data_IF_890577478174
#
_entry.id   IF_890577478174
#
_cell.length_a   1.000
_cell.length_b   1.000
_cell.length_c   1.000
_cell.angle_alpha   90.00
_cell.angle_beta   90.00
_cell.angle_gamma   90.00
#
_symmetry.space_group_name_H-M   'P 1'
#
loop_
_entity.id
_entity.type
_entity.pdbx_description
1 polymer ?
#
# COMPACT_ATOMS: atom_id res chain seq x y z
N UNK A 1 -10.61 -0.26 -9.38
CA UNK A 1 -12.21 -0.64 -10.01
C UNK A 1 -12.99 -1.72 -8.59
N UNK A 2 -13.64 -0.82 -8.10
CA UNK A 2 -15.00 -1.17 -7.11
C UNK A 2 -15.05 -2.62 -6.97
N UNK A 3 -14.93 -3.40 -8.42
CA UNK A 3 -15.18 -4.76 -8.35
C UNK A 3 -14.00 -5.88 -7.54
N UNK A 4 -13.32 -5.38 -7.52
CA UNK A 4 -11.75 -6.27 -7.19
C UNK A 4 -11.71 -6.05 -5.72
N UNK A 5 -12.96 -5.06 -5.09
CA UNK A 5 -12.80 -5.34 -3.30
C UNK A 5 -13.54 -6.43 -3.15
N UNK A 6 -12.60 -6.56 -1.68
CA UNK A 6 -13.29 -8.22 -1.01
C UNK A 6 -14.58 -8.33 -0.68
N UNK A 7 -15.33 -9.02 -0.91
CA UNK A 7 -16.86 -8.68 -0.19
C UNK A 7 -17.41 -8.42 1.30
N UNK A 8 -16.36 -8.75 1.84
CA UNK A 8 -16.46 -8.42 3.74
C UNK A 8 -16.32 -6.83 3.45
N UNK A 9 -15.46 -6.23 2.76
CA UNK A 9 -15.35 -4.91 2.54
C UNK A 9 -16.38 -4.12 1.65
N UNK A 10 -17.05 -4.61 1.05
CA UNK A 10 -18.28 -4.29 0.19
C UNK A 10 -19.54 -4.45 0.95
N UNK A 11 -19.34 -5.11 2.04
CA UNK A 11 -20.81 -5.31 2.50
C UNK A 11 -20.76 -4.16 3.72
N UNK A 12 -19.71 -3.70 4.17
CA UNK A 12 -19.23 -2.39 5.22
C UNK A 12 -19.46 -1.34 4.30
N UNK A 13 -20.13 -1.23 3.32
CA UNK A 13 -19.98 -0.09 2.49
C UNK A 13 -18.71 0.88 1.96
N UNK A 14 -17.23 0.49 2.45
CA UNK A 14 -16.34 0.59 2.43
C UNK A 14 -15.55 0.77 0.81
N UNK A 15 -15.11 1.86 0.00
CA UNK A 15 -14.75 2.38 -1.10
C UNK A 15 -13.27 2.32 -1.41
N UNK A 16 -12.76 1.71 -0.07
CA UNK A 16 -11.09 1.65 0.00
C UNK A 16 -11.32 0.43 0.96
N UNK A 17 -9.81 -0.69 0.51
CA UNK A 17 -9.15 -1.57 1.34
C UNK A 17 -7.37 -1.14 1.16
N UNK A 18 -6.94 -1.50 2.64
CA UNK A 18 -5.67 -1.12 2.69
C UNK A 18 -5.16 -1.94 3.83
N UNK A 19 -4.66 -2.94 3.60
CA UNK A 19 -4.00 -3.98 4.84
C UNK A 19 -2.79 -4.39 4.17
N UNK A 20 -2.03 -4.96 5.47
CA UNK A 20 -0.69 -5.33 5.26
C UNK A 20 -0.92 -6.71 6.34
N UNK A 21 -1.06 -7.85 6.10
CA UNK A 21 -0.31 -8.60 6.87
C UNK A 21 0.75 -8.92 7.16
N UNK A 22 1.24 -9.04 8.63
CA UNK A 22 2.83 -9.37 9.36
C UNK A 22 2.58 -10.58 10.12
N UNK A 23 3.31 -11.73 10.19
CA UNK A 23 2.98 -12.86 11.30
C UNK A 23 1.59 -13.55 11.09
N UNK A 24 0.43 -13.19 10.45
CA UNK A 24 -0.59 -13.68 10.73
C UNK A 24 -1.94 -12.06 11.56
N UNK A 25 -0.65 -11.66 11.29
CA UNK A 25 -1.95 -10.42 12.01
C UNK A 25 -2.06 -9.43 11.34
N UNK A 26 -3.06 -8.70 10.94
CA UNK A 26 -3.49 -7.90 10.20
C UNK A 26 -3.37 -6.37 10.24
N UNK A 27 -3.01 -5.38 9.74
CA UNK A 27 -3.06 -3.97 9.85
C UNK A 27 -4.07 -3.53 8.85
N UNK A 28 -5.15 -3.37 9.39
CA UNK A 28 -5.86 -2.46 8.36
C UNK A 28 -6.14 -1.15 8.63
N UNK A 29 -5.91 -0.18 7.27
CA UNK A 29 -5.33 1.52 7.38
C UNK A 29 -6.53 2.23 6.35
N UNK A 30 -7.86 1.25 6.18
CA UNK A 30 -8.54 2.44 5.17
C UNK A 30 -9.27 3.41 5.68
N UNK A 31 -9.22 3.82 7.26
CA UNK A 31 -9.65 4.80 7.43
C UNK A 31 -8.09 5.55 8.25
N UNK A 32 -8.83 7.31 9.34
CA UNK A 32 -7.61 7.54 9.51
C UNK A 32 -6.66 8.44 9.27
N UNK A 33 -7.08 8.71 7.66
CA UNK A 33 -5.41 9.16 7.31
C UNK A 33 -5.94 11.23 7.21
N UNK A 34 -6.67 11.52 7.63
CA UNK A 34 -7.49 13.32 8.12
C UNK A 34 -6.16 14.04 8.38
N UNK A 35 -5.07 13.96 9.00
CA UNK A 35 -4.13 14.68 9.80
C UNK A 35 -2.57 13.86 9.56
N UNK A 36 -2.30 13.27 8.35
CA UNK A 36 -1.04 12.68 8.45
C UNK A 36 -0.43 14.33 8.04
N UNK A 37 -1.07 14.77 7.13
CA UNK A 37 -0.43 15.91 6.50
C UNK A 37 0.37 16.88 7.12
N UNK A 38 -0.69 17.41 8.34
CA UNK A 38 -0.42 17.82 9.78
C UNK A 38 1.35 17.66 9.93
N UNK A 39 0.98 16.23 10.02
CA UNK A 39 1.97 15.67 11.51
C UNK A 39 3.04 15.78 10.65
N UNK A 40 3.37 15.27 9.05
CA UNK A 40 4.27 15.51 8.73
C UNK A 40 4.98 17.30 8.65
N UNK A 41 3.98 17.97 8.15
CA UNK A 41 4.73 19.36 8.47
C UNK A 41 5.40 19.71 9.74
N UNK A 42 4.68 19.34 10.84
CA UNK A 42 5.17 19.21 11.95
C UNK A 42 6.47 19.02 12.41
N UNK A 43 6.81 17.69 11.61
CA UNK A 43 8.55 16.73 11.51
C UNK A 43 8.68 17.73 10.86
N UNK A 44 8.78 18.05 10.21
CA UNK A 44 9.48 18.73 9.00
C UNK A 44 10.43 20.04 9.51
N UNK A 45 9.25 20.83 10.16
CA UNK A 45 10.06 22.28 10.45
C UNK A 45 10.49 22.05 11.97
N UNK A 46 10.49 20.93 12.27
CA UNK A 46 11.35 20.52 13.21
C UNK A 46 12.54 19.74 13.48
N UNK A 47 12.96 19.89 11.95
CA UNK A 47 14.12 19.25 11.70
C UNK A 47 13.78 17.69 11.39
N UNK A 48 12.89 17.11 11.67
CA UNK A 48 12.77 15.66 11.45
C UNK A 48 12.12 15.04 10.80
N UNK A 49 11.97 16.02 9.70
CA UNK A 49 11.60 15.86 7.95
C UNK A 49 12.26 14.31 7.61
N UNK A 50 12.00 13.43 6.53
CA UNK A 50 11.76 12.65 5.72
C UNK A 50 12.83 13.52 4.36
N UNK A 51 14.34 12.90 4.35
CA UNK A 51 14.80 13.03 3.40
C UNK A 51 15.32 12.17 2.01
N UNK A 52 16.03 12.71 0.99
CA UNK A 52 16.08 11.82 -0.02
C UNK A 52 16.67 10.46 0.09
N UNK A 53 17.57 10.46 0.71
CA UNK A 53 17.74 9.01 1.03
C UNK A 53 16.99 8.11 1.86
N UNK A 54 15.93 8.82 3.00
CA UNK A 54 14.41 7.69 3.40
C UNK A 54 13.99 7.75 2.42
N UNK A 55 13.52 8.56 1.29
CA UNK A 55 12.90 8.19 0.21
C UNK A 55 13.56 7.11 -0.92
N UNK A 56 14.43 7.50 -1.31
CA UNK A 56 15.17 7.07 -2.41
C UNK A 56 15.48 5.06 -2.69
N UNK A 57 15.04 4.52 -1.66
CA UNK A 57 14.65 3.09 -1.99
C UNK A 57 13.60 2.47 -2.36
N UNK A 58 12.20 3.66 -1.92
CA UNK A 58 10.79 3.79 -2.61
C UNK A 58 10.86 3.95 -3.98
N UNK A 59 11.80 5.48 -4.71
CA UNK A 59 11.91 5.30 -5.55
C UNK A 59 12.74 4.87 -6.22
N UNK A 60 13.50 4.00 -6.04
CA UNK A 60 14.08 2.77 -6.91
C UNK A 60 13.56 1.41 -6.93
N UNK A 61 12.75 0.63 -6.26
CA UNK A 61 11.49 -0.15 -6.59
C UNK A 61 10.87 0.07 -7.43
N UNK A 62 9.74 1.55 -6.92
CA UNK A 62 9.07 1.70 -8.10
C UNK A 62 9.44 2.27 -9.95
N UNK A 63 10.95 2.45 -9.71
CA UNK A 63 11.23 2.66 -11.45
C UNK A 63 11.79 0.95 -11.75
N UNK A 64 12.38 0.22 -11.03
CA UNK A 64 12.58 -1.37 -11.41
C UNK A 64 11.55 -1.73 -11.71
N UNK A 65 10.25 -2.08 -10.96
CA UNK A 65 9.15 -2.61 -11.20
C UNK A 65 8.34 -2.04 -12.58
N UNK A 66 8.40 -0.81 -12.74
CA UNK A 66 8.12 -0.36 -14.16
C UNK A 66 8.78 -0.73 -15.33
N UNK A 67 10.12 -0.71 -15.01
CA UNK A 67 10.12 -1.51 -16.13
C UNK A 67 11.20 -3.12 -16.40
N UNK A 68 10.69 -3.69 -15.35
CA UNK A 68 10.52 -5.47 -15.49
C UNK A 68 9.55 -5.76 -16.31
N UNK A 69 9.90 -7.07 -16.84
CA UNK A 69 9.17 -7.94 -17.63
C UNK A 69 8.35 -8.67 -16.52
N UNK A 70 6.81 -8.45 -16.99
CA UNK A 70 5.88 -9.76 -16.18
C UNK A 70 6.58 -10.96 -16.16
N UNK A 71 6.59 -11.40 -15.17
CA UNK A 71 6.74 -13.00 -14.95
C UNK A 71 5.96 -14.20 -15.18
N UNK A 72 4.80 -13.82 -15.25
CA UNK A 72 3.21 -14.34 -15.15
C UNK A 72 3.28 -15.30 -13.61
N UNK A 73 2.57 -16.10 -13.22
CA UNK A 73 1.98 -16.79 -12.19
C UNK A 73 3.12 -17.81 -11.88
N UNK A 74 3.33 -17.09 -11.18
CA UNK A 74 4.59 -17.90 -9.91
C UNK A 74 4.36 -18.24 -8.39
N UNK A 75 5.15 -19.36 -7.67
CA UNK A 75 4.47 -19.37 -6.17
C UNK A 75 4.20 -18.31 -5.57
N UNK A 76 4.72 -17.29 -5.83
CA UNK A 76 5.13 -15.82 -5.05
C UNK A 76 4.03 -14.74 -5.35
N UNK A 77 2.76 -15.62 -5.92
CA UNK A 77 1.51 -14.30 -6.69
C UNK A 77 1.13 -14.00 -5.29
N UNK A 78 0.58 -12.48 -5.43
CA UNK A 78 -0.32 -12.27 -4.54
C UNK A 78 -1.99 -13.00 -4.72
N UNK A 79 -2.64 -13.54 -3.82
CA UNK A 79 -4.12 -14.19 -3.42
C UNK A 79 -4.69 -13.45 -4.20
N UNK A 80 -4.72 -11.90 -4.58
CA UNK A 80 -6.13 -11.73 -5.29
C UNK A 80 -5.44 -11.56 -6.90
N UNK A 81 -4.74 -12.04 -7.26
CA UNK A 81 -4.41 -11.91 -8.99
C UNK A 81 -4.61 -13.85 -9.58
N UNK A 82 -4.65 -14.64 -8.36
CA UNK A 82 -5.39 -15.91 -8.43
C UNK A 82 -7.11 -16.14 -8.49
N UNK A 83 -7.66 -14.67 -8.03
CA UNK A 83 -9.12 -14.99 -8.16
C UNK A 83 -9.91 -13.94 -9.99
N UNK A 84 -8.82 -13.28 -10.18
CA UNK A 84 -9.23 -13.19 -11.95
C UNK A 84 -9.22 -13.82 -12.84
N UNK A 85 -9.27 -15.62 -12.72
CA UNK A 85 -8.41 -16.95 -13.38
C UNK A 85 -9.24 -18.19 -13.38
#
# INVERSE_FOLDING_TARGET
NEKSLPEDVKSKGQRTYRSITLDGEEIEFSGGFTDLHTKVYERTLAGNGFTLEDSKPAIELVHDIRTMTPTGSTARIHPFVKKDA
#
